data_IF_617203272781
#
_entry.id   IF_617203272781
#
_cell.length_a   1.000
_cell.length_b   1.000
_cell.length_c   1.000
_cell.angle_alpha   90.00
_cell.angle_beta   90.00
_cell.angle_gamma   90.00
#
_symmetry.space_group_name_H-M   'P 1'
#
loop_
_entity.id
_entity.type
_entity.pdbx_description
1 polymer ?
#
# COMPACT_ATOMS: atom_id res chain seq x y z
N UNK A 1 64.52 -47.90 -18.90
CA UNK A 1 63.74 -46.49 -19.34
C UNK A 1 62.22 -46.28 -18.26
N UNK A 2 62.14 -46.03 -17.06
CA UNK A 2 60.96 -45.90 -16.32
C UNK A 2 60.74 -44.36 -16.41
N UNK A 3 59.40 -44.34 -16.94
CA UNK A 3 58.48 -42.98 -16.79
C UNK A 3 57.73 -43.17 -15.31
N UNK A 4 58.43 -42.31 -14.95
CA UNK A 4 57.52 -41.96 -13.32
C UNK A 4 56.12 -40.79 -13.87
N UNK A 5 54.98 -41.15 -13.78
CA UNK A 5 54.12 -40.48 -13.97
C UNK A 5 53.68 -39.46 -12.66
N UNK A 6 53.46 -37.89 -13.11
CA UNK A 6 53.57 -37.30 -12.16
C UNK A 6 52.59 -36.80 -11.55
N UNK A 7 52.61 -36.55 -10.95
CA UNK A 7 51.95 -35.82 -9.09
C UNK A 7 50.66 -35.45 -9.56
N UNK A 8 49.50 -35.67 -8.70
CA UNK A 8 48.02 -35.69 -8.69
C UNK A 8 48.30 -33.88 -8.32
N UNK A 9 47.31 -33.08 -9.33
CA UNK A 9 46.89 -31.90 -8.08
C UNK A 9 46.47 -31.71 -6.86
N UNK A 10 46.81 -30.76 -6.07
CA UNK A 10 46.49 -31.53 -4.17
C UNK A 10 44.73 -30.78 -4.27
N UNK A 11 44.13 -32.33 -4.07
CA UNK A 11 42.27 -31.92 -3.57
C UNK A 11 42.52 -31.01 -2.32
N UNK A 12 43.28 -30.56 -1.79
CA UNK A 12 42.95 -30.17 -0.52
C UNK A 12 42.91 -28.83 -0.56
N UNK A 13 43.08 -28.24 -1.44
CA UNK A 13 42.85 -26.88 -1.66
C UNK A 13 41.77 -25.86 -1.92
N UNK A 14 41.25 -26.59 -2.31
CA UNK A 14 39.43 -26.19 -2.71
C UNK A 14 38.49 -26.62 -1.48
N UNK A 15 38.93 -27.84 -1.22
CA UNK A 15 37.90 -28.25 0.23
C UNK A 15 38.19 -26.38 1.01
N UNK A 16 39.75 -26.66 1.24
CA UNK A 16 40.20 -25.17 2.09
C UNK A 16 39.57 -24.07 1.71
N UNK A 17 39.43 -23.41 0.85
CA UNK A 17 39.47 -22.55 0.13
C UNK A 17 37.32 -22.41 0.35
N UNK A 18 36.56 -23.62 0.52
CA UNK A 18 35.35 -23.34 0.52
C UNK A 18 35.35 -23.64 2.06
N UNK A 19 35.68 -23.71 2.70
CA UNK A 19 35.57 -23.53 4.70
C UNK A 19 36.05 -21.84 4.48
N UNK A 20 37.21 -21.60 4.38
CA UNK A 20 37.52 -20.09 4.44
C UNK A 20 36.17 -18.85 3.85
N UNK A 21 35.91 -19.51 2.68
CA UNK A 21 34.62 -18.52 2.25
C UNK A 21 33.31 -18.50 2.93
N UNK A 22 32.85 -19.75 3.48
CA UNK A 22 31.85 -19.96 4.41
C UNK A 22 32.15 -19.31 5.66
N UNK A 23 33.48 -19.13 6.15
CA UNK A 23 33.87 -18.65 7.39
C UNK A 23 33.67 -17.25 7.15
N UNK A 24 33.94 -16.38 6.09
CA UNK A 24 33.48 -15.31 5.81
C UNK A 24 32.50 -14.76 5.93
N UNK A 25 31.59 -16.01 5.09
CA UNK A 25 30.45 -15.13 4.52
C UNK A 25 29.24 -15.43 5.93
N UNK A 26 29.43 -16.29 6.43
CA UNK A 26 28.76 -16.17 7.41
C UNK A 26 28.58 -15.00 8.26
N UNK A 27 29.60 -14.27 9.12
CA UNK A 27 29.42 -13.28 9.73
C UNK A 27 28.98 -12.02 8.82
N UNK A 28 29.28 -11.98 7.45
CA UNK A 28 28.94 -11.00 6.70
C UNK A 28 27.20 -11.00 6.59
N UNK A 29 26.70 -11.97 6.45
CA UNK A 29 25.34 -12.61 6.13
C UNK A 29 24.81 -12.05 7.66
N UNK A 30 25.06 -12.57 9.13
CA UNK A 30 25.05 -12.15 10.23
C UNK A 30 24.57 -10.85 10.59
N UNK A 31 25.49 -9.83 10.22
CA UNK A 31 25.54 -8.46 9.80
C UNK A 31 24.80 -7.65 8.91
N UNK A 32 24.41 -8.33 7.64
CA UNK A 32 23.52 -7.89 6.72
C UNK A 32 22.47 -8.06 7.13
N UNK A 33 21.94 -9.28 7.99
CA UNK A 33 20.53 -9.24 8.43
C UNK A 33 19.96 -8.13 9.81
N UNK A 34 20.99 -7.97 10.38
CA UNK A 34 20.91 -7.51 11.34
C UNK A 34 21.17 -5.83 11.15
N UNK A 35 21.40 -5.06 9.93
CA UNK A 35 21.12 -3.87 9.78
C UNK A 35 19.93 -3.43 9.96
N UNK A 36 20.36 -2.34 11.25
CA UNK A 36 19.03 -1.82 11.87
C UNK A 36 18.06 -0.75 10.51
N UNK A 37 16.73 -0.41 11.04
CA UNK A 37 16.14 0.49 9.58
C UNK A 37 16.52 1.61 9.54
N UNK A 38 16.48 2.26 8.75
CA UNK A 38 16.94 3.84 8.20
C UNK A 38 16.76 4.92 9.27
N UNK A 39 17.21 6.09 9.61
CA UNK A 39 16.74 6.54 10.21
C UNK A 39 15.55 7.66 9.15
N UNK A 40 14.82 7.92 10.05
CA UNK A 40 13.62 9.14 9.84
C UNK A 40 13.86 10.13 9.17
N UNK A 41 13.73 10.54 7.96
CA UNK A 41 14.17 11.86 7.58
C UNK A 41 13.26 12.89 8.04
N UNK A 42 13.98 14.29 8.15
CA UNK A 42 13.26 15.56 9.14
C UNK A 42 11.79 15.54 8.12
N UNK A 43 10.97 15.30 6.73
CA UNK A 43 9.99 15.44 6.32
C UNK A 43 9.36 14.22 7.06
N UNK A 44 9.80 12.88 6.79
CA UNK A 44 8.84 11.29 7.60
C UNK A 44 8.96 11.70 8.73
N UNK A 45 9.90 12.68 9.83
CA UNK A 45 9.94 12.73 11.43
C UNK A 45 8.53 13.61 11.30
N UNK A 46 8.31 14.40 10.61
CA UNK A 46 7.35 15.32 10.70
C UNK A 46 6.04 14.81 10.85
N UNK A 47 5.88 14.29 9.59
CA UNK A 47 5.05 13.37 9.39
C UNK A 47 4.23 12.32 10.44
N UNK A 48 5.11 11.98 11.16
CA UNK A 48 4.85 11.06 12.55
C UNK A 48 4.61 11.73 13.48
N UNK A 49 4.92 12.97 13.84
CA UNK A 49 5.50 14.09 14.75
C UNK A 49 3.98 14.49 14.55
N UNK A 50 3.20 14.32 13.80
CA UNK A 50 1.77 15.35 13.53
C UNK A 50 0.51 14.59 14.10
N UNK A 51 1.30 13.03 14.21
CA UNK A 51 -0.02 11.85 14.20
C UNK A 51 0.07 11.44 15.43
N UNK A 52 -0.86 10.02 15.81
CA UNK A 52 -1.33 9.41 17.08
C UNK A 52 -1.28 8.29 16.57
N UNK A 53 -1.33 7.59 17.76
CA UNK A 53 -1.15 6.09 17.90
C UNK A 53 -2.93 5.60 18.57
N UNK A 54 -3.60 4.97 18.51
CA UNK A 54 -4.63 4.48 18.68
C UNK A 54 -4.78 2.73 18.81
N UNK A 55 -5.42 2.10 19.82
CA UNK A 55 -5.51 0.79 20.05
C UNK A 55 -6.24 -0.22 19.76
N UNK A 56 -6.82 -1.28 18.57
CA UNK A 56 -7.04 -1.85 18.06
C UNK A 56 -6.62 -3.72 18.70
N UNK A 57 -7.66 -3.78 19.13
CA UNK A 57 -7.41 -5.04 20.30
C UNK A 57 -6.26 -5.16 20.96
N UNK A 58 -4.99 -5.85 20.31
CA UNK A 58 -3.48 -5.58 20.90
C UNK A 58 -2.59 -5.07 20.33
N UNK A 59 -2.81 -4.19 19.44
CA UNK A 59 -2.33 -3.62 18.22
C UNK A 59 -2.08 -1.92 17.95
N UNK A 60 -0.74 -1.07 17.68
CA UNK A 60 -0.97 0.33 18.11
C UNK A 60 -1.11 0.79 16.73
N UNK A 61 -2.05 1.31 15.95
CA UNK A 61 -2.56 1.82 14.71
C UNK A 61 -2.04 2.96 14.36
N UNK A 62 -0.79 3.58 13.87
CA UNK A 62 -1.13 4.83 13.65
C UNK A 62 -2.08 5.70 12.80
N UNK A 63 -2.17 7.06 12.93
CA UNK A 63 -3.01 8.09 12.16
C UNK A 63 -2.49 9.10 11.97
N UNK A 64 -3.01 9.88 11.39
CA UNK A 64 -2.79 11.53 11.12
C UNK A 64 -4.71 11.92 10.93
N UNK A 65 -4.29 13.39 11.83
CA UNK A 65 -5.97 14.00 11.68
C UNK A 65 -5.43 15.22 11.97
N UNK A 66 -5.91 15.76 11.06
CA UNK A 66 -5.85 17.18 10.85
C UNK A 66 -7.49 18.08 10.69
N UNK A 67 -7.36 19.09 11.85
CA UNK A 67 -8.57 20.38 11.29
C UNK A 67 -7.88 21.04 10.40
N UNK A 68 -9.20 20.74 9.53
CA UNK A 68 -8.93 22.12 8.23
C UNK A 68 -10.17 23.32 8.09
N UNK A 69 -11.07 23.16 7.22
CA UNK A 69 -11.26 24.27 6.60
C UNK A 69 -12.56 24.99 7.46
N UNK A 70 -12.52 25.87 7.73
CA UNK A 70 -13.58 26.73 9.11
C UNK A 70 -14.87 26.71 8.09
N UNK A 71 -16.30 26.22 8.45
CA UNK A 71 -17.18 26.62 7.92
C UNK A 71 -17.48 25.08 6.94
N UNK A 72 -17.00 24.32 6.92
CA UNK A 72 -17.11 23.00 5.91
C UNK A 72 -17.45 21.94 7.28
N UNK A 73 -18.15 20.69 6.89
CA UNK A 73 -18.14 19.74 8.05
C UNK A 73 -17.99 18.89 7.14
N UNK A 74 -17.62 18.86 6.00
CA UNK A 74 -16.97 17.56 5.30
C UNK A 74 -15.70 16.55 6.21
N UNK A 75 -15.96 15.47 6.46
CA UNK A 75 -14.88 14.34 6.88
C UNK A 75 -14.45 13.76 5.64
N UNK A 76 -13.32 13.71 5.29
CA UNK A 76 -12.60 12.83 4.36
C UNK A 76 -11.22 11.81 5.23
N UNK A 77 -11.72 10.67 4.70
CA UNK A 77 -10.77 9.43 5.40
C UNK A 77 -9.65 8.60 4.39
N UNK A 78 -8.86 9.00 4.42
CA UNK A 78 -7.48 8.87 3.28
C UNK A 78 -6.96 6.73 3.67
N UNK A 79 -6.88 6.23 2.64
CA UNK A 79 -6.70 4.53 2.70
C UNK A 79 -5.62 4.59 1.46
N UNK A 80 -4.53 4.76 2.14
CA UNK A 80 -3.21 4.31 1.62
C UNK A 80 -3.24 2.46 0.73
N UNK A 81 -2.43 2.71 0.04
CA UNK A 81 -1.82 1.32 -1.24
C UNK A 81 -0.66 0.72 -0.17
N UNK A 82 -0.41 -0.67 -1.16
CA UNK A 82 0.15 -1.37 -1.06
C UNK A 82 1.86 -1.04 -1.91
N UNK A 83 3.31 -0.77 -1.06
CA UNK A 83 3.42 -1.54 -0.20
C UNK A 83 3.79 -0.08 1.21
N UNK A 84 3.37 1.05 0.90
CA UNK A 84 3.60 2.13 1.52
C UNK A 84 3.19 2.54 2.37
N UNK A 85 2.19 3.70 3.10
CA UNK A 85 1.97 4.02 3.81
C UNK A 85 0.75 5.38 4.01
N UNK A 86 0.43 5.30 5.05
CA UNK A 86 -0.35 6.99 4.91
C UNK A 86 0.15 8.27 4.28
N UNK A 87 1.61 8.44 4.63
CA UNK A 87 2.42 9.20 3.76
C UNK A 87 2.59 9.21 2.70
N UNK A 88 2.20 8.63 1.36
CA UNK A 88 1.40 8.79 0.38
C UNK A 88 1.03 10.13 0.10
N UNK A 89 0.22 10.13 1.23
CA UNK A 89 -1.46 11.32 0.96
C UNK A 89 -0.20 12.60 1.24
N UNK A 90 0.91 12.64 1.58
CA UNK A 90 1.33 14.41 2.17
C UNK A 90 1.65 15.48 0.61
N UNK A 91 1.97 15.13 -0.27
CA UNK A 91 1.63 16.02 -1.41
C UNK A 91 0.43 16.48 -1.48
N UNK A 92 -0.70 16.12 -0.88
CA UNK A 92 -1.96 16.90 -1.11
C UNK A 92 -2.46 17.03 0.07
N UNK A 93 -2.16 16.71 1.24
CA UNK A 93 -2.77 17.00 2.60
C UNK A 93 -2.89 18.50 3.09
N UNK A 94 -2.22 19.56 2.37
CA UNK A 94 -2.64 20.31 2.78
C UNK A 94 -3.58 20.78 1.67
N UNK A 95 -4.06 20.94 0.43
CA UNK A 95 -4.95 21.25 -0.44
C UNK A 95 -5.93 20.09 0.12
N UNK A 96 -6.15 19.48 0.61
CA UNK A 96 -7.49 18.47 1.19
C UNK A 96 -7.68 19.07 2.62
N UNK A 97 -6.46 19.44 3.39
CA UNK A 97 -6.79 20.47 4.64
C UNK A 97 -8.00 22.09 4.23
N UNK A 98 -7.23 22.19 3.02
CA UNK A 98 -8.46 23.81 2.79
C UNK A 98 -9.34 23.35 2.51
N UNK A 99 -10.15 22.32 2.22
CA UNK A 99 -11.95 22.09 1.67
C UNK A 99 -12.16 21.30 2.05
N UNK A 100 -11.45 20.18 3.24
CA UNK A 100 -12.62 19.55 4.16
C UNK A 100 -12.17 19.92 5.83
N UNK A 101 -13.42 19.65 6.85
CA UNK A 101 -12.76 20.25 8.26
C UNK A 101 -12.10 19.22 8.86
N UNK A 102 -12.22 17.93 8.48
CA UNK A 102 -11.18 16.84 8.98
C UNK A 102 -10.55 16.25 7.80
N UNK A 103 -9.45 16.36 7.84
CA UNK A 103 -8.44 15.16 7.00
C UNK A 103 -7.59 13.82 8.20
N UNK A 104 -8.18 12.72 7.26
CA UNK A 104 -7.62 11.39 8.46
C UNK A 104 -7.14 10.59 7.60
N UNK A 105 -6.25 9.95 8.00
CA UNK A 105 -5.14 8.72 6.95
C UNK A 105 -4.96 8.09 8.24
N UNK A 106 -4.76 6.71 8.30
CA UNK A 106 -4.19 5.57 9.16
C UNK A 106 -2.86 4.60 7.92
N UNK A 107 -2.31 4.00 8.88
CA UNK A 107 -1.51 3.18 8.63
C UNK A 107 -1.83 1.71 8.66
N UNK A 108 -2.29 1.09 7.92
CA UNK A 108 -2.95 -0.47 7.89
C UNK A 108 -1.92 -0.72 8.85
N UNK A 109 -2.45 -2.08 9.70
CA UNK A 109 -1.38 -3.34 10.78
C UNK A 109 -0.81 -3.92 9.81
N UNK A 110 0.34 -3.32 9.93
CA UNK A 110 1.61 -4.13 8.62
C UNK A 110 2.55 -3.27 7.91
N UNK A 111 1.88 -2.07 7.98
CA UNK A 111 2.38 -1.14 7.37
C UNK A 111 2.25 0.08 8.02
N UNK A 112 3.24 1.27 7.66
CA UNK A 112 3.82 2.45 7.64
C UNK A 112 4.79 2.17 9.26
N UNK A 113 3.95 3.10 10.47
CA UNK A 113 4.30 3.39 11.97
C UNK A 113 3.23 2.05 12.39
N UNK A 114 2.35 1.89 12.08
CA UNK A 114 1.87 0.81 12.74
C UNK A 114 2.26 -0.60 12.76
N UNK A 115 1.75 -1.14 14.39
CA UNK A 115 2.40 -2.48 14.27
C UNK A 115 2.31 -3.80 13.74
N UNK A 116 3.06 -4.63 13.54
CA UNK A 116 3.41 -5.41 12.51
C UNK A 116 3.80 -6.87 12.78
N UNK A 117 2.60 -7.59 13.61
CA UNK A 117 2.71 -9.17 14.34
C UNK A 117 3.15 -9.89 13.22
N UNK A 118 3.93 -10.93 13.95
CA UNK A 118 4.13 -12.00 13.22
C UNK A 118 4.31 -13.36 14.49
N UNK A 119 4.06 -14.09 13.86
CA UNK A 119 2.67 -14.76 12.84
C UNK A 119 1.36 -13.60 13.03
N UNK A 120 0.67 -13.72 11.71
CA UNK A 120 -0.19 -12.54 11.34
C UNK A 120 -1.12 -13.20 10.61
N UNK A 121 -2.54 -13.29 10.37
CA UNK A 121 -3.51 -13.29 8.84
C UNK A 121 -4.04 -11.78 8.71
N UNK A 122 -3.25 -11.22 7.96
CA UNK A 122 -3.32 -9.95 7.23
C UNK A 122 -4.84 -10.04 6.80
N UNK A 123 -5.81 -10.11 6.94
CA UNK A 123 -7.42 -9.78 6.07
C UNK A 123 -7.84 -8.04 6.05
N UNK A 124 -8.13 -8.30 4.85
CA UNK A 124 -9.18 -7.11 4.53
C UNK A 124 -10.38 -6.84 5.17
N UNK A 125 -10.95 -7.78 5.90
CA UNK A 125 -11.75 -7.74 7.00
C UNK A 125 -11.66 -6.92 8.14
N UNK A 126 -10.28 -7.57 8.76
CA UNK A 126 -9.67 -6.92 10.00
C UNK A 126 -9.32 -5.30 9.45
N UNK A 127 -8.50 -5.02 8.56
CA UNK A 127 -8.26 -3.74 8.00
C UNK A 127 -9.59 -2.77 7.75
N UNK A 128 -11.04 -3.24 7.44
CA UNK A 128 -11.66 -2.40 7.54
C UNK A 128 -12.72 -2.46 9.18
N UNK A 129 -12.27 -3.04 9.70
CA UNK A 129 -12.57 -3.26 11.21
C UNK A 129 -11.86 -2.14 12.28
N UNK A 130 -10.95 -2.30 11.33
CA UNK A 130 -9.69 -0.85 11.83
C UNK A 130 -9.99 0.02 11.88
N UNK A 131 -10.77 0.50 10.43
CA UNK A 131 -11.05 1.75 9.77
C UNK A 131 -12.73 2.09 10.76
N UNK A 132 -13.32 1.43 11.02
CA UNK A 132 -14.35 1.67 11.28
C UNK A 132 -14.00 2.23 13.23
N UNK A 133 -12.85 1.36 13.71
CA UNK A 133 -12.71 1.50 15.12
C UNK A 133 -11.93 3.21 15.13
N UNK A 134 -11.45 3.32 14.01
CA UNK A 134 -10.61 4.85 13.85
C UNK A 134 -12.19 5.46 14.02
N UNK A 135 -12.93 5.26 13.43
CA UNK A 135 -13.71 6.89 13.07
C UNK A 135 -14.15 6.90 13.97
N UNK A 136 -14.33 5.56 14.98
CA UNK A 136 -15.26 5.55 16.12
C UNK A 136 -14.61 6.06 17.19
N UNK A 137 -13.36 5.93 17.37
CA UNK A 137 -12.32 6.39 18.05
C UNK A 137 -12.50 7.83 18.24
N UNK A 138 -12.50 8.34 16.88
CA UNK A 138 -12.36 9.80 16.90
C UNK A 138 -13.82 10.38 17.40
N UNK A 139 -15.02 9.89 17.45
CA UNK A 139 -16.25 10.46 17.50
C UNK A 139 -16.91 10.53 16.42
N UNK A 140 -16.72 10.14 15.28
CA UNK A 140 -17.00 10.88 13.51
C UNK A 140 -18.57 9.24 13.77
N UNK A 141 -18.69 8.39 14.05
CA UNK A 141 -19.64 7.33 14.15
C UNK A 141 -20.82 7.82 14.01
N UNK A 142 -21.37 8.69 13.71
CA UNK A 142 -22.64 8.87 12.90
C UNK A 142 -22.71 9.98 12.40
N UNK A 143 -21.41 10.64 11.68
CA UNK A 143 -21.19 11.37 10.41
C UNK A 143 -21.20 10.82 9.95
N UNK A 144 -21.67 11.27 8.22
CA UNK A 144 -21.57 10.91 6.83
C UNK A 144 -19.38 10.84 6.72
N UNK A 145 -19.05 10.19 6.43
CA UNK A 145 -17.51 10.17 5.43
C UNK A 145 -17.25 10.12 4.33
N UNK A 146 -16.56 11.19 4.03
CA UNK A 146 -15.63 10.82 2.04
C UNK A 146 -15.06 9.61 2.14
N UNK A 147 -14.77 8.77 1.28
CA UNK A 147 -13.92 7.93 1.23
C UNK A 147 -12.92 8.53 0.19
N UNK A 148 -11.44 8.69 0.29
CA UNK A 148 -10.75 8.28 -0.62
C UNK A 148 -9.60 7.10 -0.45
N UNK A 149 -9.66 6.42 -1.59
CA UNK A 149 -8.29 5.24 -1.38
C UNK A 149 -7.62 4.86 -2.74
N UNK A 150 -6.77 4.05 -2.34
CA UNK A 150 -5.53 4.35 -3.51
C UNK A 150 -5.19 2.60 -3.28
N UNK A 151 -4.93 1.93 -4.28
CA UNK A 151 -4.15 0.26 -4.37
C UNK A 151 -5.15 -0.65 -3.15
N UNK A 152 -4.64 -0.85 -2.36
CA UNK A 152 -4.86 -2.01 -1.39
C UNK A 152 -6.03 -1.37 -0.50
N UNK A 153 -6.27 0.08 -0.42
CA UNK A 153 -6.91 0.74 0.30
C UNK A 153 -8.52 0.61 -0.64
N UNK A 154 -8.03 0.55 -2.24
CA UNK A 154 -9.75 0.23 -2.83
C UNK A 154 -10.29 -0.77 -2.10
N UNK A 155 -9.15 -2.18 -2.05
CA UNK A 155 -10.12 -3.48 -1.54
C UNK A 155 -10.82 -3.02 -0.19
N UNK A 156 -9.92 -2.65 0.55
CA UNK A 156 -10.65 -2.26 2.02
C UNK A 156 -11.67 -1.22 2.12
N UNK A 157 -11.69 -0.32 1.15
CA UNK A 157 -13.15 0.66 0.76
C UNK A 157 -14.32 -0.10 0.19
N UNK A 158 -14.34 -1.23 -0.59
CA UNK A 158 -15.34 -2.09 -1.07
C UNK A 158 -15.67 -2.88 -0.04
N UNK A 159 -14.76 -3.12 1.33
CA UNK A 159 -15.09 -4.48 2.00
C UNK A 159 -16.10 -3.00 3.28
N UNK A 160 -15.73 -2.01 3.39
CA UNK A 160 -16.52 -0.95 4.11
C UNK A 160 -17.57 -0.63 3.24
N UNK A 161 -17.83 -0.16 2.07
CA UNK A 161 -19.14 0.12 1.22
C UNK A 161 -19.89 -1.69 1.21
N UNK A 162 -19.18 -2.12 1.41
CA UNK A 162 -20.18 -3.31 1.76
C UNK A 162 -21.48 -3.35 3.15
N UNK A 163 -20.44 -3.14 4.32
CA UNK A 163 -20.59 -3.11 5.10
C UNK A 163 -21.99 -2.34 5.51
N UNK A 164 -21.29 -0.93 5.34
CA UNK A 164 -22.54 0.23 4.88
C UNK A 164 -23.49 -0.37 3.99
N UNK A 165 -23.65 -0.71 2.88
CA UNK A 165 -24.83 -1.11 2.36
C UNK A 165 -25.98 -2.36 2.91
N UNK A 166 -25.18 -2.68 3.61
CA UNK A 166 -25.97 -4.50 4.26
C UNK A 166 -26.36 -4.03 5.83
N UNK A 167 -26.17 -2.86 5.91
CA UNK A 167 -26.63 -2.26 7.41
C UNK A 167 -25.71 -2.69 8.27
N UNK A 168 -24.59 -3.34 8.06
CA UNK A 168 -23.58 -4.38 9.33
C UNK A 168 -23.60 -3.18 11.00
N UNK A 169 -23.38 -4.16 11.36
CA UNK A 169 -23.05 -3.77 13.20
C UNK A 169 -21.63 -3.09 13.24
N UNK A 170 -21.41 -1.67 13.58
CA UNK A 170 -20.22 -1.13 13.55
C UNK A 170 -19.39 -0.50 12.37
N UNK A 171 -20.60 -0.57 11.08
CA UNK A 171 -20.34 -0.16 10.33
C UNK A 171 -19.95 1.52 9.89
N UNK A 172 -19.41 2.05 9.51
CA UNK A 172 -19.46 3.91 8.58
C UNK A 172 -20.92 3.99 8.15
N UNK A 173 -20.64 5.66 8.16
CA UNK A 173 -21.71 6.50 7.12
C UNK A 173 -20.58 6.74 5.83
N UNK A 174 -20.94 6.31 5.06
CA UNK A 174 -20.11 6.95 3.63
C UNK A 174 -21.12 7.62 3.43
N UNK A 175 -20.17 8.92 2.33
CA UNK A 175 -20.99 10.26 1.66
C UNK A 175 -20.50 9.88 0.54
N UNK A 176 -19.53 9.52 0.54
CA UNK A 176 -18.90 9.16 -1.52
C UNK A 176 -17.78 8.37 -1.36
N UNK A 177 -17.46 7.51 -2.26
CA UNK A 177 -16.51 6.62 -2.06
C UNK A 177 -15.67 6.93 -3.88
N UNK A 178 -14.20 7.49 -3.53
CA UNK A 178 -13.43 7.81 -4.40
C UNK A 178 -12.36 6.97 -4.77
N UNK A 179 -11.85 6.03 -5.72
CA UNK A 179 -10.76 5.40 -5.40
C UNK A 179 -9.86 5.29 -7.08
N UNK A 180 -8.37 4.92 -6.46
CA UNK A 180 -7.58 5.29 -7.75
C UNK A 180 -6.79 4.09 -7.24
N UNK A 181 -6.22 3.78 -9.17
CA UNK A 181 -5.87 2.75 -9.83
C UNK A 181 -5.25 1.13 -8.76
N UNK A 182 -6.83 0.72 -8.10
CA UNK A 182 -6.67 -0.39 -7.08
C UNK A 182 -7.33 -1.59 -8.44
N UNK A 183 -6.74 -3.14 -7.75
CA UNK A 183 -7.44 -3.79 -8.42
C UNK A 183 -8.67 -4.74 -8.21
N UNK A 184 -9.32 -3.72 -8.44
CA UNK A 184 -11.06 -3.99 -8.54
C UNK A 184 -11.34 -5.23 -8.74
N UNK A 185 -10.57 -5.70 -10.08
CA UNK A 185 -11.62 -6.77 -10.68
C UNK A 185 -10.23 -7.58 -10.78
N UNK A 186 -9.93 -8.94 -10.23
CA UNK A 186 -8.93 -9.72 -10.65
C UNK A 186 -8.59 -10.23 -12.06
N UNK A 187 -9.61 -10.34 -12.65
CA UNK A 187 -9.43 -10.52 -14.01
C UNK A 187 -8.54 -9.40 -15.03
N UNK A 188 -8.42 -8.12 -14.73
CA UNK A 188 -7.24 -7.30 -15.17
C UNK A 188 -6.19 -6.84 -14.34
N UNK A 189 -6.35 -7.50 -13.38
CA UNK A 189 -5.02 -7.17 -12.20
C UNK A 189 -3.99 -8.14 -12.48
N UNK A 190 -3.26 -7.36 -13.13
CA UNK A 190 -1.41 -7.77 -13.40
C UNK A 190 -0.12 -7.47 -12.28
N UNK A 191 0.06 -8.58 -11.08
CA UNK A 191 0.57 -8.41 -10.18
C UNK A 191 2.43 -8.61 -10.89
N UNK A 192 3.10 -7.60 -9.81
CA UNK A 192 4.26 -7.69 -10.58
C UNK A 192 4.87 -9.21 -10.04
N UNK A 193 6.08 -9.38 -11.13
CA UNK A 193 6.61 -10.64 -10.78
C UNK A 193 7.48 -10.96 -8.96
N UNK A 194 7.59 -9.75 -8.82
CA UNK A 194 7.76 -9.93 -7.06
C UNK A 194 6.97 -10.15 -5.81
N UNK A 195 5.82 -9.96 -6.42
CA UNK A 195 4.66 -9.96 -6.08
C UNK A 195 4.14 -11.29 -5.70
N UNK A 196 4.15 -11.67 -7.34
CA UNK A 196 4.02 -13.51 -7.14
C UNK A 196 4.56 -14.22 -6.98
N UNK A 197 6.50 -13.79 -6.91
CA UNK A 197 7.01 -15.20 -6.08
C UNK A 197 7.18 -14.98 -4.85
N UNK A 198 7.40 -13.45 -3.90
CA UNK A 198 6.32 -13.61 -2.62
C UNK A 198 5.31 -14.50 -2.31
N UNK A 199 4.18 -13.87 -2.68
CA UNK A 199 2.83 -14.50 -2.56
C UNK A 199 2.91 -16.29 -3.03
N UNK A 200 3.42 -16.72 -3.25
CA UNK A 200 3.35 -17.75 -3.39
C UNK A 200 4.54 -19.51 -3.49
N UNK A 201 5.70 -18.15 -3.23
CA UNK A 201 7.42 -18.65 -2.87
C UNK A 201 7.49 -20.10 -1.06
N UNK A 202 6.18 -19.88 -0.91
CA UNK A 202 6.00 -20.45 -0.01
C UNK A 202 6.95 -20.30 1.26
N UNK A 203 7.92 -21.60 1.76
CA UNK A 203 8.93 -21.39 2.46
C UNK A 203 10.04 -20.37 1.78
N UNK A 204 9.80 -19.74 1.20
CA UNK A 204 11.27 -19.31 0.13
C UNK A 204 10.98 -17.73 0.08
N UNK A 205 9.61 -17.82 0.79
CA UNK A 205 8.94 -15.96 0.84
C UNK A 205 9.77 -15.14 2.21
N UNK A 206 9.55 -15.48 3.22
CA UNK A 206 9.76 -15.30 4.60
C UNK A 206 11.79 -15.03 4.60
N UNK A 207 11.91 -16.05 3.45
CA UNK A 207 13.84 -15.44 3.31
C UNK A 207 13.88 -14.44 2.26
N UNK A 208 13.33 -14.50 1.26
CA UNK A 208 13.80 -13.53 0.20
C UNK A 208 12.92 -11.74 0.66
N UNK A 209 11.51 -11.82 1.56
CA UNK A 209 11.24 -10.87 2.14
C UNK A 209 12.87 -10.30 3.62
N UNK A 210 12.96 -11.12 4.18
CA UNK A 210 14.37 -11.24 5.29
C UNK A 210 15.74 -9.85 4.38
N UNK A 211 15.86 -10.93 2.82
CA UNK A 211 17.04 -10.33 2.12
C UNK A 211 16.40 -8.83 1.55
N UNK A 212 15.54 -8.52 1.40
CA UNK A 212 14.99 -7.58 1.08
C UNK A 212 15.69 -6.09 1.01
N UNK A 213 16.18 -5.08 0.38
CA UNK A 213 17.11 -4.27 0.65
C UNK A 213 16.78 -3.10 -0.01
N UNK A 214 17.25 -1.90 0.05
CA UNK A 214 16.98 -0.63 -0.57
C UNK A 214 16.76 -0.76 -2.18
N UNK A 215 17.91 -1.04 -2.55
CA UNK A 215 18.06 -1.47 -4.12
C UNK A 215 16.91 -2.08 -4.79
N UNK A 216 16.26 -3.66 -4.22
CA UNK A 216 15.30 -3.90 -4.55
C UNK A 216 14.34 -3.50 -4.49
N UNK A 217 13.74 -2.71 -3.55
CA UNK A 217 12.48 -2.31 -2.93
C UNK A 217 12.53 -0.79 -4.28
N UNK A 218 13.52 -0.09 -3.89
CA UNK A 218 13.24 0.92 -5.09
C UNK A 218 13.20 0.49 -6.45
N UNK A 219 13.86 0.05 -7.08
CA UNK A 219 13.57 -0.47 -8.16
C UNK A 219 12.79 -1.42 -8.48
N UNK A 220 11.86 -2.19 -7.70
CA UNK A 220 10.76 -3.00 -7.80
C UNK A 220 9.63 -1.71 -7.60
N UNK A 221 9.58 -0.68 -6.75
CA UNK A 221 8.53 0.29 -6.50
C UNK A 221 8.73 1.34 -7.64
N UNK A 222 9.85 1.22 -8.40
CA UNK A 222 9.95 2.17 -9.63
C UNK A 222 9.16 2.18 -10.30
N UNK A 223 9.17 0.23 -11.13
CA UNK A 223 8.35 -0.08 -11.84
C UNK A 223 7.26 0.14 -11.80
N UNK A 224 6.90 0.56 -11.09
CA UNK A 224 4.89 0.95 -11.15
C UNK A 224 4.93 2.40 -11.25
N UNK A 225 6.15 3.41 -11.07
CA UNK A 225 5.96 4.87 -11.77
C UNK A 225 6.04 5.05 -13.06
N UNK A 226 5.76 6.22 -13.17
CA UNK A 226 5.97 6.89 -14.62
C UNK A 226 7.51 7.26 -15.13
N UNK A 227 7.91 6.80 -16.26
CA UNK A 227 8.95 7.19 -16.40
C UNK A 227 9.58 8.57 -16.23
N UNK A 228 9.09 9.69 -16.20
CA UNK A 228 8.93 10.96 -15.84
C UNK A 228 8.40 11.52 -14.29
N UNK A 229 7.62 10.72 -14.01
CA UNK A 229 7.35 10.71 -12.40
C UNK A 229 7.99 10.06 -11.34
N UNK A 230 8.94 9.64 -11.88
CA UNK A 230 9.69 8.98 -10.74
C UNK A 230 10.29 9.98 -9.19
N UNK A 231 9.78 8.57 -7.99
CA UNK A 231 10.46 9.28 -7.02
C UNK A 231 11.50 9.73 -6.68
N UNK A 232 12.02 10.61 -6.13
CA UNK A 232 13.42 11.34 -5.87
C UNK A 232 14.03 10.35 -5.04
N UNK A 233 15.19 10.15 -4.96
CA UNK A 233 16.16 9.37 -4.00
C UNK A 233 15.61 9.35 -2.36
N UNK A 234 15.53 10.71 -2.04
CA UNK A 234 15.02 10.84 -0.65
C UNK A 234 13.55 10.23 -0.66
N UNK A 235 12.92 10.63 -1.52
CA UNK A 235 11.66 9.67 -1.47
C UNK A 235 11.63 8.62 -0.99
N UNK A 236 12.06 7.24 -2.18
CA UNK A 236 12.24 6.17 -2.09
C UNK A 236 12.78 5.96 -0.61
N UNK A 237 13.55 6.73 -0.49
CA UNK A 237 14.20 6.19 1.43
C UNK A 237 13.11 6.37 2.00
N UNK A 238 12.28 7.22 2.29
CA UNK A 238 11.57 7.83 2.75
C UNK A 238 10.49 6.56 3.12
N UNK A 239 10.13 5.88 1.99
CA UNK A 239 9.15 5.15 1.76
C UNK A 239 9.49 3.77 2.26
N UNK A 240 10.95 3.42 1.89
CA UNK A 240 11.92 1.78 2.25
C UNK A 240 11.96 2.25 3.87
N UNK A 241 12.19 3.36 4.26
CA UNK A 241 12.48 4.08 5.81
C UNK A 241 10.62 2.91 6.77
N UNK A 242 9.72 3.46 6.05
CA UNK A 242 8.51 3.49 6.26
C UNK A 242 7.97 1.95 6.74
N UNK A 243 8.42 1.00 5.23
CA UNK A 243 8.49 -0.48 5.28
C UNK A 243 9.62 -0.95 6.53
N UNK A 244 10.72 -0.52 6.83
CA UNK A 244 11.20 -0.80 8.18
C UNK A 244 11.17 -1.00 8.92
N UNK A 245 10.34 -0.14 9.33
CA UNK A 245 9.89 0.44 10.51
C UNK A 245 9.08 -0.82 11.11
N UNK A 246 9.84 -1.14 12.55
CA UNK A 246 8.88 -2.42 13.41
C UNK A 246 9.21 -3.73 12.22
N UNK A 247 10.32 -4.03 11.88
CA UNK A 247 10.45 -5.15 10.68
C UNK A 247 8.83 -5.53 9.69
N UNK A 248 8.60 -4.33 9.31
CA UNK A 248 7.53 -4.59 7.95
C UNK A 248 8.25 -5.29 6.83
N UNK A 249 9.17 -5.57 6.09
CA UNK A 249 9.61 -6.23 5.55
C UNK A 249 9.32 -7.39 5.79
N UNK A 250 9.24 -8.36 6.85
CA UNK A 250 9.24 -9.63 7.29
C UNK A 250 7.67 -9.89 7.36
N UNK A 251 6.92 -8.72 7.12
CA UNK A 251 5.62 -9.39 7.27
C UNK A 251 5.13 -9.44 5.58
N UNK A 252 5.77 -8.90 4.78
CA UNK A 252 5.04 -8.42 3.18
C UNK A 252 4.80 -9.54 2.43
N UNK A 253 5.23 -10.79 2.86
CA UNK A 253 4.88 -12.09 1.70
C UNK A 253 2.92 -12.12 2.69
N UNK A 254 2.42 -12.23 3.88
CA UNK A 254 1.48 -12.13 4.80
C UNK A 254 0.62 -11.64 3.76
N UNK A 255 1.07 -10.22 3.87
CA UNK A 255 0.28 -8.96 3.30
C UNK A 255 -0.39 -9.20 2.26
N UNK A 256 0.83 -9.46 0.94
CA UNK A 256 0.38 -10.23 -0.36
C UNK A 256 -0.88 -11.14 -0.44
N UNK A 257 -1.19 -11.30 0.45
CA UNK A 257 -2.42 -12.81 0.22
C UNK A 257 -3.61 -11.93 -0.04
N UNK A 258 -3.56 -10.18 0.40
CA UNK A 258 -5.11 -9.65 -0.18
C UNK A 258 -5.15 -10.27 -2.21
N UNK A 259 -4.04 -10.34 -2.51
CA UNK A 259 -4.53 -10.61 -4.09
C UNK A 259 -5.30 -11.89 -3.98
N UNK A 260 -4.75 -12.96 -3.35
CA UNK A 260 -6.07 -14.37 -2.94
C UNK A 260 -7.45 -13.67 -2.70
N UNK A 261 -7.52 -13.12 -1.78
CA UNK A 261 -8.59 -12.76 -1.00
C UNK A 261 -9.64 -12.01 -2.50
N UNK A 262 -8.89 -11.06 -2.80
CA UNK A 262 -9.61 -10.61 -3.94
C UNK A 262 -10.31 -11.56 -4.96
N UNK A 263 -9.50 -12.43 -5.38
CA UNK A 263 -10.30 -13.43 -6.14
C UNK A 263 -11.41 -14.23 -5.45
N UNK A 264 -11.62 -14.27 -3.88
CA UNK A 264 -11.98 -15.27 -3.14
C UNK A 264 -13.57 -14.62 -2.91
N UNK A 265 -13.41 -13.42 -3.19
CA UNK A 265 -14.47 -12.24 -2.07
C UNK A 265 -14.78 -11.38 -3.30
N UNK A 266 -14.90 -11.71 -4.83
CA UNK A 266 -14.61 -10.55 -6.01
C UNK A 266 -16.37 -10.54 -6.13
N UNK A 267 -17.03 -11.13 -5.73
CA UNK A 267 -18.69 -10.96 -5.88
C UNK A 267 -18.92 -10.06 -4.74
N UNK A 268 -18.86 -10.34 -3.38
CA UNK A 268 -18.36 -9.63 -2.48
C UNK A 268 -18.26 -7.63 -2.65
N UNK A 269 -17.21 -7.71 -2.77
CA UNK A 269 -16.72 -6.69 -3.09
C UNK A 269 -17.14 -6.03 -4.29
N UNK A 270 -17.22 -6.26 -5.75
CA UNK A 270 -17.41 -5.69 -7.07
C UNK A 270 -18.55 -5.64 -6.90
N UNK A 271 -19.53 -6.55 -6.24
CA UNK A 271 -21.22 -6.29 -6.19
C UNK A 271 -21.68 -5.24 -5.19
N UNK A 272 -20.41 -4.79 -3.84
CA UNK A 272 -20.71 -3.77 -3.42
C UNK A 272 -20.98 -2.32 -4.18
N UNK A 273 -19.88 -2.35 -5.02
CA UNK A 273 -19.66 -0.83 -6.18
C UNK A 273 -20.86 -1.26 -7.00
N UNK A 274 -21.67 -2.36 -7.56
CA UNK A 274 -22.72 -2.42 -8.31
C UNK A 274 -23.73 -1.93 -7.85
N UNK A 275 -23.98 -2.37 -6.62
CA UNK A 275 -25.21 -1.72 -5.99
C UNK A 275 -25.74 -0.72 -5.22
N UNK A 276 -24.56 0.02 -4.97
CA UNK A 276 -24.32 1.18 -4.43
C UNK A 276 -24.91 1.87 -4.79
N UNK A 277 -25.87 2.99 -3.98
CA UNK A 277 -26.72 4.77 -4.17
C UNK A 277 -25.37 5.64 -3.95
N UNK A 278 -24.41 5.04 -3.18
CA UNK A 278 -23.16 6.32 -3.09
C UNK A 278 -22.53 6.86 -4.03
N UNK A 279 -22.43 8.03 -4.37
CA UNK A 279 -21.52 8.41 -5.14
C UNK A 279 -20.39 8.40 -5.78
N UNK A 280 -19.71 7.43 -6.61
CA UNK A 280 -18.56 6.77 -7.10
C UNK A 280 -17.80 7.61 -7.79
N UNK A 281 -16.79 7.44 -7.87
CA UNK A 281 -15.32 8.20 -8.87
C UNK A 281 -13.83 7.45 -8.78
N UNK A 282 -13.63 7.17 -10.27
CA UNK A 282 -12.03 6.48 -10.18
C UNK A 282 -11.42 7.78 -10.65
N UNK A 283 -10.16 7.80 -9.89
CA UNK A 283 -9.11 8.68 -10.74
C UNK A 283 -8.06 7.51 -10.82
N UNK A 284 -7.72 7.69 -12.26
CA UNK A 284 -6.77 6.96 -13.15
C UNK A 284 -5.62 7.66 -13.57
N UNK A 285 -4.60 7.12 -13.18
CA UNK A 285 -3.05 6.90 -13.92
C UNK A 285 -3.21 6.00 -15.14
N UNK A 286 -3.24 6.12 -16.26
CA UNK A 286 -3.36 5.33 -17.68
C UNK A 286 -1.77 4.47 -17.59
N UNK A 287 -1.24 4.78 -17.18
CA UNK A 287 0.39 3.98 -17.13
C UNK A 287 0.56 2.95 -16.79
N UNK A 288 -0.45 2.38 -16.10
CA UNK A 288 -0.42 1.93 -14.67
C UNK A 288 -0.06 0.05 -15.12
N UNK A 289 0.92 -0.22 -15.04
CA UNK A 289 1.32 -1.67 -15.17
C UNK A 289 0.34 -2.98 -14.41
N UNK A 290 0.24 -2.78 -13.45
CA UNK A 290 -0.56 -2.85 -12.61
C UNK A 290 -2.38 -3.52 -13.05
N UNK A 291 -3.07 -2.19 -13.23
CA UNK A 291 -4.08 -2.10 -13.52
C UNK A 291 -4.33 -1.83 -15.28
N UNK A 292 -3.41 -2.57 -16.42
CA UNK A 292 -3.60 -1.70 -17.40
C UNK A 292 -4.33 -1.27 -18.49
N UNK A 293 -4.35 0.25 -18.90
CA UNK A 293 -5.06 0.49 -19.71
C UNK A 293 -4.84 -0.08 -21.10
N UNK A 294 -5.73 -0.19 -22.57
CA UNK A 294 -7.68 0.15 -21.80
C UNK A 294 -7.86 -0.88 -21.42
N UNK A 295 -7.63 -2.01 -21.00
CA UNK A 295 -8.59 -2.98 -20.30
C UNK A 295 -9.23 -3.14 -19.34
N UNK A 296 -8.42 -2.64 -18.57
CA UNK A 296 -8.64 -1.92 -16.89
C UNK A 296 -9.94 -0.94 -16.83
N UNK A 297 -10.06 -0.03 -17.64
CA UNK A 297 -10.75 1.44 -17.88
C UNK A 297 -12.06 0.30 -18.53
N UNK A 298 -12.14 0.01 -19.91
CA UNK A 298 -13.15 -0.64 -19.96
C UNK A 298 -13.95 -1.30 -19.77
N UNK A 299 -13.45 -2.75 -18.29
CA UNK A 299 -13.97 -3.13 -17.91
C UNK A 299 -14.74 -2.46 -16.81
N UNK A 300 -14.14 -1.12 -16.44
CA UNK A 300 -14.63 -0.36 -15.03
C UNK A 300 -16.13 0.40 -15.36
N UNK A 301 -15.83 0.85 -17.01
CA UNK A 301 -16.92 1.50 -17.28
C UNK A 301 -18.05 1.11 -18.18
N UNK A 302 -17.71 -0.75 -18.25
CA UNK A 302 -18.69 -1.58 -18.24
C UNK A 302 -19.65 -2.26 -17.71
N UNK A 303 -18.97 -2.13 -16.12
CA UNK A 303 -19.16 -2.77 -15.03
C UNK A 303 -20.23 -1.56 -13.94
N UNK A 304 -19.83 -0.53 -13.81
CA UNK A 304 -19.29 0.29 -12.89
C UNK A 304 -20.41 2.16 -13.92
N UNK A 305 -21.00 1.34 -14.55
CA UNK A 305 -21.56 2.55 -15.57
C UNK A 305 -22.20 4.22 -15.13
N UNK A 306 -22.53 4.04 -13.49
CA UNK A 306 -23.05 4.75 -12.59
C UNK A 306 -22.08 5.62 -12.03
N UNK A 307 -20.48 5.27 -12.11
CA UNK A 307 -19.12 5.46 -11.78
C UNK A 307 -18.61 6.78 -12.88
N UNK A 308 -18.49 7.71 -11.83
CA UNK A 308 -17.59 8.74 -12.87
C UNK A 308 -16.25 8.76 -12.73
N UNK A 309 -15.16 8.86 -13.79
CA UNK A 309 -13.80 8.76 -13.92
C UNK A 309 -13.68 10.11 -14.29
N UNK A 310 -11.85 10.17 -13.59
CA UNK A 310 -10.90 11.23 -13.81
C UNK A 310 -9.88 10.33 -14.71
N UNK A 311 -9.55 10.27 -16.07
CA UNK A 311 -7.82 9.78 -16.35
C UNK A 311 -7.06 11.22 -16.54
N UNK A 312 -6.68 10.59 -15.84
CA UNK A 312 -4.99 11.94 -15.39
C UNK A 312 -4.15 11.84 -16.94
N UNK A 313 -3.16 12.29 -17.46
CA UNK A 313 -2.54 12.40 -18.20
C UNK A 313 -1.60 10.96 -18.41
N UNK A 314 -1.46 10.67 -19.79
CA UNK A 314 -0.87 9.59 -19.93
C UNK A 314 0.44 8.76 -19.49
N UNK A 315 1.22 9.77 -19.11
CA UNK A 315 2.42 9.81 -18.48
C UNK A 315 2.57 9.33 -16.68
N UNK A 316 1.04 9.53 -16.57
CA UNK A 316 0.60 9.44 -14.69
C UNK A 316 0.62 7.63 -14.90
N UNK A 317 1.29 6.90 -13.72
CA UNK A 317 0.95 5.64 -13.35
C UNK A 317 0.46 5.44 -12.20
N UNK A 318 0.92 4.45 -11.42
CA UNK A 318 0.10 3.91 -10.42
C UNK A 318 -0.33 4.41 -9.29
N UNK A 319 1.04 5.62 -9.34
CA UNK A 319 1.12 6.44 -8.15
C UNK A 319 0.09 8.45 -8.41
N UNK A 320 -1.05 8.22 -8.48
CA UNK A 320 -0.92 9.47 -9.18
C UNK A 320 -0.78 10.87 -8.46
N UNK A 321 -1.39 10.06 -6.95
CA UNK A 321 -1.03 11.33 -5.75
C UNK A 321 0.03 11.73 -5.57
N UNK A 322 0.98 10.98 -6.28
CA UNK A 322 2.53 11.41 -5.58
C UNK A 322 3.21 11.86 -7.37
N UNK A 323 2.43 11.20 -8.47
CA UNK A 323 3.10 11.56 -9.89
C UNK A 323 2.63 13.07 -10.09
N UNK A 324 1.42 13.04 -10.14
CA UNK A 324 0.38 14.33 -10.55
C UNK A 324 -0.34 15.02 -9.26
N UNK A 325 0.20 15.72 -8.14
CA UNK A 325 -0.62 15.92 -6.79
C UNK A 325 -2.29 16.92 -7.30
N UNK A 326 -1.51 17.72 -7.94
CA UNK A 326 -2.47 18.72 -8.45
C UNK A 326 -3.26 18.29 -9.00
N UNK A 327 -2.77 17.48 -10.62
CA UNK A 327 -4.14 17.00 -10.93
C UNK A 327 -4.54 16.07 -10.60
N UNK A 328 -4.51 14.94 -9.63
CA UNK A 328 -4.81 14.13 -8.70
C UNK A 328 -6.01 14.59 -7.43
N UNK A 329 -5.85 15.70 -6.94
CA UNK A 329 -6.60 16.67 -5.92
C UNK A 329 -7.42 17.63 -6.92
N UNK A 330 -7.22 18.13 -7.77
CA UNK A 330 -8.44 18.83 -8.82
C UNK A 330 -9.00 18.27 -9.07
N UNK A 331 -8.91 17.16 -9.75
CA UNK A 331 -10.11 15.70 -9.83
C UNK A 331 -10.77 15.03 -8.67
N UNK A 332 -9.88 14.92 -7.69
CA UNK A 332 -10.98 14.79 -6.38
C UNK A 332 -11.82 15.78 -5.83
N UNK A 333 -11.41 17.33 -5.82
CA UNK A 333 -12.02 18.34 -5.57
C UNK A 333 -13.35 18.70 -6.54
N UNK A 334 -12.91 18.34 -7.99
CA UNK A 334 -14.16 18.35 -8.66
C UNK A 334 -15.51 17.46 -8.39
N UNK A 335 -15.30 16.24 -8.39
CA UNK A 335 -15.89 15.31 -8.12
C UNK A 335 -16.22 15.19 -6.50
N UNK A 336 -15.54 15.91 -5.26
CA UNK A 336 -16.94 16.22 -4.15
C UNK A 336 -17.70 17.32 -4.46
N UNK A 337 -17.38 18.55 -5.36
CA UNK A 337 -18.46 19.22 -5.45
C UNK A 337 -19.45 19.01 -6.46
N UNK A 338 -19.99 18.03 -6.85
CA UNK A 338 -20.79 17.11 -8.04
C UNK A 338 -21.80 17.25 -7.33
N UNK A 339 -21.97 17.27 -6.00
CA UNK A 339 -23.15 16.64 -5.12
C UNK A 339 -23.79 17.13 -4.17
#
# INVERSE_FOLDING_TARGET
MEWRRGSGAPEGGMKEWWVQVGLLSVPLLAVYLHIPPPRLSPALLSWKASGAFFTYKHQSIFYRDSTGAVGSSDVVVLLHGFPTSSYDWSKIWEGLTQRFHRVIALDFVGFGFSDKPRPHHYSIFEQASIVERLVRHLGLHHQRINLLSHDYGDTVAQELLHRYEHNKTGSILINSLCLSNGGIFPETYYPRFIQKVLKDGGLLSPIITRLMNFFFFSRGLGAVFGPYTQPSQAEYWDMWTAVRTNDGNLVVDSILQYINQRKKHRDRWVGALMSTSVPLHLIYGPLDPVNPHPEFLQLYKKVLPMSTVSVLDDHISHYPQLEDPTGFLNAYLNFINSF
#
